data_IF_838236035766
#
_entry.id   IF_838236035766
#
_cell.length_a   1.000
_cell.length_b   1.000
_cell.length_c   1.000
_cell.angle_alpha   90.00
_cell.angle_beta   90.00
_cell.angle_gamma   90.00
#
_symmetry.space_group_name_H-M   'P 1'
#
loop_
_entity.id
_entity.type
_entity.pdbx_description
1 polymer ?
#
# COMPACT_ATOMS: atom_id res chain seq x y z
N UNK A 1 3.50 -8.96 -13.33
CA UNK A 1 3.76 -8.21 -11.96
C UNK A 1 3.66 -6.55 -12.33
N UNK A 2 2.39 -6.13 -12.53
CA UNK A 2 1.99 -4.72 -12.08
C UNK A 2 1.62 -3.71 -10.97
N UNK A 3 1.93 -2.69 -11.14
CA UNK A 3 1.78 -1.40 -10.49
C UNK A 3 0.16 -1.23 -10.56
N UNK A 4 -0.83 -1.16 -9.37
CA UNK A 4 -2.13 -0.84 -9.82
C UNK A 4 -2.46 -0.04 -8.70
N UNK A 5 -3.34 0.86 -9.07
CA UNK A 5 -3.93 2.40 -8.54
C UNK A 5 -4.26 1.69 -6.92
N UNK A 6 -4.12 2.31 -6.00
CA UNK A 6 -4.97 1.95 -4.70
C UNK A 6 -6.58 2.15 -5.03
N UNK A 7 -7.51 1.64 -4.74
CA UNK A 7 -8.78 2.03 -4.48
C UNK A 7 -8.71 2.69 -3.25
N UNK A 8 -8.92 4.16 -3.82
CA UNK A 8 -9.67 5.36 -2.38
C UNK A 8 -10.93 5.03 -1.95
N UNK A 9 -11.53 4.97 -2.88
CA UNK A 9 -13.10 4.90 -3.32
C UNK A 9 -13.73 3.94 -2.49
N UNK A 10 -13.81 3.93 -1.06
CA UNK A 10 -14.39 2.84 -0.36
C UNK A 10 -15.98 2.14 -0.34
N UNK A 11 -16.92 2.94 -0.80
CA UNK A 11 -17.95 2.73 -1.42
C UNK A 11 -17.86 2.21 -2.81
N UNK A 12 -16.26 2.17 -3.34
CA UNK A 12 -16.83 0.99 -4.21
C UNK A 12 -15.29 -0.45 -3.83
N UNK A 13 -15.87 -0.91 -2.44
CA UNK A 13 -15.37 -1.79 -2.25
C UNK A 13 -16.63 -3.03 -1.96
N UNK A 14 -15.95 -4.32 -2.25
CA UNK A 14 -16.49 -5.38 -2.68
C UNK A 14 -17.20 -5.07 -0.84
N UNK A 15 -18.81 -5.33 -0.74
CA UNK A 15 -19.25 -5.33 0.89
C UNK A 15 -18.58 -6.16 2.14
N UNK A 16 -17.98 -7.25 1.35
CA UNK A 16 -17.28 -8.38 2.55
C UNK A 16 -16.17 -7.72 2.81
N UNK A 17 -15.53 -7.34 1.82
CA UNK A 17 -14.27 -6.46 2.23
C UNK A 17 -14.39 -5.14 3.09
N UNK A 18 -15.19 -4.28 2.57
CA UNK A 18 -15.71 -3.33 3.69
C UNK A 18 -15.75 -3.36 4.64
N UNK A 19 -16.57 -4.25 5.23
CA UNK A 19 -17.32 -4.63 6.31
C UNK A 19 -16.25 -5.18 7.07
N UNK A 20 -15.43 -6.34 6.83
CA UNK A 20 -14.26 -6.71 7.38
C UNK A 20 -13.15 -5.70 7.77
N UNK A 21 -13.23 -4.83 6.86
CA UNK A 21 -12.02 -3.79 7.25
C UNK A 21 -13.00 -2.56 8.79
N UNK A 22 -14.29 -1.86 8.34
CA UNK A 22 -14.43 -1.31 9.77
C UNK A 22 -14.75 -2.44 10.84
N UNK A 23 -14.98 -3.72 10.60
CA UNK A 23 -15.00 -4.63 11.86
C UNK A 23 -13.55 -4.17 12.26
N UNK A 24 -12.11 -4.42 11.59
CA UNK A 24 -11.19 -4.44 12.49
C UNK A 24 -10.66 -3.01 12.35
N UNK A 25 -11.00 -2.04 12.06
CA UNK A 25 -10.85 -0.68 12.20
C UNK A 25 -11.46 -0.80 13.48
N UNK A 26 -12.73 -0.91 14.00
CA UNK A 26 -13.51 -0.92 15.46
C UNK A 26 -12.84 -1.94 16.61
N UNK A 27 -12.45 -3.19 16.27
CA UNK A 27 -11.39 -3.99 16.72
C UNK A 27 -10.26 -3.31 17.59
N UNK A 28 -9.17 -2.57 16.26
CA UNK A 28 -8.25 -2.40 16.73
C UNK A 28 -8.19 -0.74 16.96
N UNK A 29 -9.38 -0.18 17.51
CA UNK A 29 -9.43 1.02 18.00
C UNK A 29 -8.57 2.05 17.43
N UNK A 30 -9.00 1.99 15.72
CA UNK A 30 -8.54 2.78 15.00
C UNK A 30 -9.19 4.12 14.97
N UNK A 31 -8.08 5.54 14.99
CA UNK A 31 -8.64 6.55 15.51
C UNK A 31 -9.04 7.50 14.19
N UNK A 32 -9.59 8.60 14.15
CA UNK A 32 -9.76 9.56 13.13
C UNK A 32 -8.45 10.24 13.15
N UNK A 33 -7.66 10.37 13.80
CA UNK A 33 -6.30 11.51 13.65
C UNK A 33 -5.49 9.97 12.75
N UNK A 34 -5.48 8.93 12.73
CA UNK A 34 -4.96 8.13 11.90
C UNK A 34 -5.34 7.88 10.33
N UNK A 35 -6.98 8.11 10.48
CA UNK A 35 -7.32 8.09 9.17
C UNK A 35 -7.19 9.56 8.47
N UNK A 36 -6.66 10.43 9.12
CA UNK A 36 -5.83 11.84 8.26
C UNK A 36 -4.54 11.23 7.52
N UNK A 37 -4.34 10.72 8.09
CA UNK A 37 -2.53 10.00 7.99
C UNK A 37 -2.44 9.13 7.04
N UNK A 38 -3.79 8.57 6.59
CA UNK A 38 -4.11 7.32 5.78
C UNK A 38 -4.55 8.04 4.66
N UNK A 39 -5.18 8.76 4.38
CA UNK A 39 -5.82 10.26 3.47
C UNK A 39 -5.09 10.77 3.07
N UNK A 40 -3.97 11.24 3.64
CA UNK A 40 -2.99 12.00 3.01
C UNK A 40 -2.32 11.14 1.75
N UNK A 41 -1.65 9.67 2.37
CA UNK A 41 -1.18 9.12 1.70
C UNK A 41 -2.14 8.81 0.47
N UNK A 42 -3.38 8.37 0.36
CA UNK A 42 -4.21 7.62 -0.72
C UNK A 42 -4.49 8.90 -1.17
N UNK A 43 -4.57 10.23 -0.86
CA UNK A 43 -4.71 10.91 -2.07
C UNK A 43 -3.66 11.80 -3.27
N UNK A 44 -2.17 11.13 -2.52
CA UNK A 44 -1.18 11.33 -4.01
C UNK A 44 -1.08 10.20 -4.83
N UNK A 45 -2.47 9.34 -5.32
CA UNK A 45 -2.52 8.64 -6.18
C UNK A 45 -1.36 7.73 -5.88
N UNK A 46 -1.53 6.81 -4.61
CA UNK A 46 -0.92 5.54 -4.54
C UNK A 46 -0.79 4.27 -4.82
N UNK A 47 0.06 3.76 -5.42
CA UNK A 47 0.24 2.57 -6.12
C UNK A 47 0.90 1.07 -5.67
N UNK A 48 -0.09 0.30 -5.72
CA UNK A 48 0.47 -1.26 -5.00
C UNK A 48 0.57 -2.00 -5.90
N UNK A 49 1.23 -3.37 -5.58
CA UNK A 49 1.67 -4.60 -6.12
C UNK A 49 0.24 -5.00 -6.52
N UNK A 50 -0.20 -5.55 -7.60
CA UNK A 50 -0.93 -6.63 -7.98
C UNK A 50 -0.75 -7.94 -7.13
N UNK A 51 -2.07 -8.95 -7.64
CA UNK A 51 -1.90 -10.05 -6.35
C UNK A 51 -1.19 -10.95 -7.02
N UNK A 52 -0.53 -10.95 -8.60
CA UNK A 52 0.64 -12.03 -9.07
C UNK A 52 1.82 -11.88 -7.93
N UNK A 53 2.07 -10.00 -7.78
CA UNK A 53 3.46 -9.90 -7.50
C UNK A 53 3.40 -10.01 -5.64
N UNK A 54 2.32 -9.64 -5.38
CA UNK A 54 1.99 -9.46 -3.50
C UNK A 54 0.64 -10.42 -3.73
N UNK A 55 1.29 -12.10 -3.42
CA UNK A 55 0.43 -12.82 -3.23
C UNK A 55 -0.55 -12.98 -1.57
N UNK A 56 0.37 -12.60 -0.87
CA UNK A 56 0.55 -12.57 0.45
C UNK A 56 0.41 -11.25 0.86
N UNK A 57 0.04 -10.56 0.08
CA UNK A 57 -0.95 -8.85 0.38
C UNK A 57 0.41 -7.59 0.46
N UNK A 58 0.09 -6.83 0.84
CA UNK A 58 1.14 -5.64 1.18
C UNK A 58 0.63 -4.93 2.30
N UNK A 59 1.74 -4.15 2.61
CA UNK A 59 1.37 -3.11 4.13
C UNK A 59 2.19 -1.82 3.86
N UNK A 60 1.52 -0.79 4.27
CA UNK A 60 2.52 0.29 4.59
C UNK A 60 2.33 0.95 6.06
N UNK A 61 3.77 0.92 6.60
CA UNK A 61 3.92 1.19 7.80
C UNK A 61 3.60 3.12 7.96
N UNK A 62 3.02 3.62 9.28
CA UNK A 62 2.53 4.75 9.30
C UNK A 62 3.20 4.81 11.23
N UNK A 63 3.01 5.94 11.17
CA UNK A 63 4.10 6.63 12.83
C UNK A 63 2.80 5.86 13.95
N UNK A 64 1.76 6.12 13.70
CA UNK A 64 0.58 5.86 14.70
C UNK A 64 0.17 4.03 14.17
N UNK A 65 0.18 3.27 13.12
CA UNK A 65 -0.41 2.23 12.30
C UNK A 65 0.33 1.64 11.75
N UNK A 66 -0.33 0.69 11.26
CA UNK A 66 -0.18 0.28 9.61
C UNK A 66 -1.28 -0.71 8.90
N UNK A 67 -1.26 -0.10 7.90
CA UNK A 67 -2.35 -0.59 7.07
C UNK A 67 -1.72 -2.13 5.94
N UNK A 68 -2.64 -2.92 5.85
CA UNK A 68 -2.31 -4.35 5.41
C UNK A 68 -4.11 -4.15 3.88
N UNK A 69 -3.60 -4.21 3.17
CA UNK A 69 -4.15 -4.49 2.09
C UNK A 69 -3.75 -5.98 0.68
N UNK A 70 -4.54 -6.09 0.16
CA UNK A 70 -4.47 -7.28 -1.30
C UNK A 70 -5.24 -6.99 -1.97
N UNK A 71 -4.37 -6.49 -3.40
CA UNK A 71 -4.85 -6.10 -4.64
C UNK A 71 -4.69 -4.63 -4.56
N UNK A 72 -5.78 -3.62 -5.13
CA UNK A 72 -6.05 -2.42 -4.73
C UNK A 72 -6.72 -1.78 -3.61
N UNK A 73 -7.23 -3.04 -2.53
CA UNK A 73 -8.09 -2.56 -1.04
C UNK A 73 -7.38 -2.74 0.16
N UNK A 74 -7.67 -1.95 0.61
CA UNK A 74 -7.68 -2.01 2.28
C UNK A 74 -8.28 -2.61 2.67
N UNK A 75 -7.44 -3.60 3.78
CA UNK A 75 -8.13 -5.26 4.38
C UNK A 75 -7.97 -4.97 5.93
N UNK A 76 -7.05 -4.60 6.57
CA UNK A 76 -7.24 -4.46 7.58
C UNK A 76 -6.04 -3.05 8.56
N UNK A 77 -5.85 -3.19 9.34
CA UNK A 77 -4.79 -2.34 10.12
C UNK A 77 -4.32 -2.87 11.46
N UNK A 78 -3.25 -2.52 11.53
CA UNK A 78 -2.68 -2.86 13.21
C UNK A 78 -2.26 -1.59 13.58
N UNK A 79 -2.96 -0.81 14.81
CA UNK A 79 -2.40 0.01 15.59
C UNK A 79 -1.53 0.36 16.82
N UNK A 80 -1.18 1.37 17.15
CA UNK A 80 -0.40 1.01 18.60
C UNK A 80 -1.08 0.55 19.82
N UNK A 81 -2.44 0.59 19.63
CA UNK A 81 -3.19 -0.32 20.63
C UNK A 81 -3.58 -1.13 20.75
N UNK A 82 -3.74 -2.15 19.34
CA UNK A 82 -3.93 -3.62 19.04
C UNK A 82 -2.67 -3.87 17.62
N UNK A 83 -1.31 -4.15 18.61
CA UNK A 83 -0.16 -4.32 17.61
C UNK A 83 -0.42 -6.01 17.01
N UNK A 84 0.04 -5.94 15.82
CA UNK A 84 0.55 -7.20 15.25
C UNK A 84 1.53 -7.49 14.20
N UNK A 85 1.49 -8.08 13.41
CA UNK A 85 2.75 -8.47 12.31
C UNK A 85 2.03 -8.59 10.93
N UNK A 86 2.38 -7.98 10.14
CA UNK A 86 2.26 -8.07 8.60
C UNK A 86 2.18 -9.93 8.24
N UNK A 87 1.56 -10.26 7.40
CA UNK A 87 1.73 -12.05 7.06
C UNK A 87 2.88 -11.99 6.26
N UNK A 88 3.56 -13.11 6.56
CA UNK A 88 4.87 -13.46 6.29
C UNK A 88 5.04 -13.37 4.69
N UNK A 89 6.01 -12.80 4.25
CA UNK A 89 5.72 -12.61 2.59
C UNK A 89 4.99 -10.93 2.39
N UNK A 90 4.63 -10.75 2.97
CA UNK A 90 3.79 -9.58 2.33
C UNK A 90 4.82 -8.13 2.08
N UNK A 91 4.61 -7.38 1.36
CA UNK A 91 5.35 -6.50 0.43
C UNK A 91 5.12 -5.07 1.41
N UNK A 92 6.37 -4.61 1.64
CA UNK A 92 7.08 -3.47 2.33
C UNK A 92 6.35 -2.04 1.49
N UNK A 93 5.76 -1.42 0.99
CA UNK A 93 5.41 -0.72 0.28
C UNK A 93 6.27 0.61 0.08
N UNK A 94 6.34 1.03 1.03
CA UNK A 94 8.53 1.92 1.44
C UNK A 94 9.08 1.53 0.64
N UNK A 95 9.32 0.03 0.95
CA UNK A 95 10.85 -0.76 0.16
C UNK A 95 10.53 -0.56 -1.75
N UNK A 96 9.12 -1.40 -1.94
CA UNK A 96 8.84 -1.60 -3.20
C UNK A 96 8.69 -0.08 -4.13
N UNK A 97 8.19 1.11 -3.33
CA UNK A 97 8.06 1.94 -4.22
C UNK A 97 9.37 2.21 -4.52
N UNK A 98 10.10 1.97 -3.59
CA UNK A 98 11.98 3.17 -3.40
C UNK A 98 12.56 2.30 -5.16
N UNK A 99 12.16 0.84 -4.57
CA UNK A 99 12.88 -0.23 -5.67
C UNK A 99 12.54 0.74 -6.62
N UNK A 100 11.11 1.03 -7.58
CA UNK A 100 10.83 1.40 -8.10
C UNK A 100 11.36 2.27 -8.91
N UNK A 101 11.01 3.12 -8.14
CA UNK A 101 11.86 4.08 -8.65
C UNK A 101 13.27 4.45 -9.18
N UNK A 102 13.83 3.93 -8.42
CA UNK A 102 15.27 3.46 -8.41
C UNK A 102 15.45 2.75 -9.86
N UNK A 103 14.84 1.84 -10.11
CA UNK A 103 14.41 1.17 -11.73
C UNK A 103 14.34 2.04 -12.51
N UNK A 104 13.29 2.93 -12.42
CA UNK A 104 12.82 4.11 -13.36
C UNK A 104 14.24 4.81 -13.32
N UNK A 105 14.92 5.49 -13.03
CA UNK A 105 15.70 6.37 -12.54
C UNK A 105 17.00 5.52 -13.03
N UNK A 106 17.40 4.67 -13.23
CA UNK A 106 18.35 3.47 -13.78
C UNK A 106 17.95 3.19 -14.87
N UNK A 107 16.93 3.23 -15.78
CA UNK A 107 16.29 3.05 -17.08
C UNK A 107 16.59 4.57 -17.81
N UNK A 108 16.19 5.53 -17.58
CA UNK A 108 16.47 6.63 -18.21
C UNK A 108 18.12 7.51 -18.23
N UNK A 109 18.89 6.98 -16.97
CA UNK A 109 19.81 6.87 -17.33
C UNK A 109 20.80 6.28 -18.18
N UNK A 110 20.61 5.06 -18.42
CA UNK A 110 20.60 4.23 -19.45
C UNK A 110 20.60 4.93 -20.83
N UNK A 111 19.19 4.79 -20.85
CA UNK A 111 18.97 5.18 -21.94
C UNK A 111 19.41 6.77 -22.39
N UNK A 112 19.31 7.71 -21.53
CA UNK A 112 20.06 8.93 -22.32
C UNK A 112 22.18 8.45 -22.28
N UNK A 113 22.60 7.87 -21.89
CA UNK A 113 23.68 7.36 -21.88
C UNK A 113 23.65 6.50 -23.41
N UNK A 114 22.94 5.78 -24.16
CA UNK A 114 23.06 5.05 -25.24
C UNK A 114 22.97 6.31 -26.32
N UNK A 115 21.64 7.05 -25.88
CA UNK A 115 21.71 8.33 -27.34
C UNK A 115 22.45 9.40 -26.78
N UNK A 116 23.38 9.97 -25.76
CA UNK A 116 25.19 10.27 -26.43
C UNK A 116 25.80 9.94 -27.00
N UNK A 117 25.89 8.15 -27.14
CA UNK A 117 26.59 7.05 -27.99
C UNK A 117 26.76 7.48 -29.30
N UNK A 118 25.55 7.76 -29.77
CA UNK A 118 24.87 7.89 -31.31
C UNK A 118 25.13 8.67 -31.66
#
# INVERSE_FOLDING_TARGET
MAAIPFNNKYGSYPQVILEHLLKRMKERKFLASMGVEAKVWTDTKSMVPDLAEAPQGWFKKFPSFTILGEGPYWKSVYTIYSQGKPRRGAVDLDVWTSNRKLATLIGTILDAYKAWMQ
#
